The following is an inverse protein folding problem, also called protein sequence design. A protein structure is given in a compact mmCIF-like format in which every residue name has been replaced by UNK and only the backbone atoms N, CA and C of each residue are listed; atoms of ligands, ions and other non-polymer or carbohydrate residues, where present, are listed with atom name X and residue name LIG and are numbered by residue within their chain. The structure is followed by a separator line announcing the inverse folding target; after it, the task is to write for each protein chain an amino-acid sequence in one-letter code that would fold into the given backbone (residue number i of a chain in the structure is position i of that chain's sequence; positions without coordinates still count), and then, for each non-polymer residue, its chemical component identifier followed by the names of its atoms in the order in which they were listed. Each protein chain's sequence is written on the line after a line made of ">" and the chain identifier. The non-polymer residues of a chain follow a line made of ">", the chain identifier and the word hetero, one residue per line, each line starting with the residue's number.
data_IF_518495439011
#
_entry.id   IF_518495439011
#
_cell.length_a   1.000
_cell.length_b   1.000
_cell.length_c   1.000
_cell.angle_alpha   90.00
_cell.angle_beta   90.00
_cell.angle_gamma   90.00
#
_symmetry.space_group_name_H-M   'P 1'
#
loop_
_entity.id
_entity.type
_entity.pdbx_description
1 polymer ?
2 water ?
#
# COMPACT_ATOMS: atom_id res chain seq x y z
N UNK A 9 20.93 -0.88 6.27
CA UNK A 9 21.25 0.08 5.23
C UNK A 9 20.49 1.39 5.44
N UNK A 10 21.18 2.51 5.30
CA UNK A 10 20.59 3.81 5.55
C UNK A 10 20.76 4.73 4.36
N UNK A 11 20.05 5.84 4.40
CA UNK A 11 20.30 6.98 3.52
C UNK A 11 20.67 8.15 4.43
N UNK A 12 21.98 8.31 4.67
CA UNK A 12 22.47 9.54 5.29
C UNK A 12 22.12 10.66 4.33
N UNK A 13 21.09 11.45 4.68
CA UNK A 13 20.54 12.38 3.69
C UNK A 13 21.33 13.67 3.59
N UNK A 14 21.92 14.15 4.70
CA UNK A 14 22.66 15.40 4.65
C UNK A 14 23.79 15.33 3.63
N UNK A 15 24.54 14.24 3.61
CA UNK A 15 25.59 14.07 2.60
C UNK A 15 24.97 13.83 1.22
N UNK A 16 23.91 13.02 1.16
CA UNK A 16 23.19 12.86 -0.09
C UNK A 16 22.56 14.17 -0.57
N UNK A 17 22.40 15.14 0.34
CA UNK A 17 21.80 16.43 0.00
C UNK A 17 22.82 17.47 -0.46
N UNK A 18 24.10 17.26 -0.21
CA UNK A 18 25.14 18.23 -0.55
C UNK A 18 26.31 17.57 -1.24
N UNK A 19 26.03 16.55 -2.04
CA UNK A 19 27.05 15.85 -2.84
C UNK A 19 26.71 16.02 -4.31
N UNK A 20 27.71 16.41 -5.10
CA UNK A 20 27.50 16.73 -6.52
C UNK A 20 26.44 17.81 -6.70
N UNK A 21 26.33 18.72 -5.72
CA UNK A 21 25.31 19.75 -5.79
C UNK A 21 25.65 20.71 -6.92
N UNK A 22 24.64 21.07 -7.70
CA UNK A 22 24.80 22.00 -8.82
C UNK A 22 23.58 22.90 -8.80
N UNK A 23 23.61 23.98 -8.01
CA UNK A 23 22.41 24.79 -7.81
C UNK A 23 21.88 25.35 -9.12
N UNK A 24 20.57 25.16 -9.34
CA UNK A 24 19.85 25.58 -10.54
C UNK A 24 20.43 24.99 -11.82
N UNK A 25 21.30 23.98 -11.71
CA UNK A 25 21.74 23.20 -12.87
C UNK A 25 20.69 22.14 -13.17
N UNK A 26 19.56 22.61 -13.68
CA UNK A 26 18.40 21.74 -13.90
C UNK A 26 18.68 20.66 -14.92
N UNK A 27 19.76 20.80 -15.70
CA UNK A 27 20.10 19.75 -16.66
C UNK A 27 20.83 18.59 -15.99
N UNK A 28 21.59 18.86 -14.93
CA UNK A 28 22.36 17.83 -14.26
C UNK A 28 21.59 17.15 -13.14
N UNK A 29 20.26 17.23 -13.16
CA UNK A 29 19.44 16.46 -12.22
C UNK A 29 19.60 14.98 -12.50
N UNK A 30 19.58 14.59 -13.77
CA UNK A 30 19.72 13.21 -14.18
C UNK A 30 20.93 13.10 -15.10
N UNK A 31 21.73 12.05 -14.88
CA UNK A 31 22.86 11.74 -15.75
C UNK A 31 22.37 11.55 -17.19
N UNK A 32 22.69 12.50 -18.07
CA UNK A 32 22.26 12.42 -19.45
C UNK A 32 23.13 11.48 -20.29
N UNK A 33 24.29 11.08 -19.78
CA UNK A 33 25.10 10.03 -20.38
C UNK A 33 24.48 8.69 -19.98
N UNK A 34 23.84 8.01 -20.94
CA UNK A 34 23.00 6.86 -20.57
C UNK A 34 23.82 5.69 -20.08
N UNK A 35 25.03 5.48 -20.63
CA UNK A 35 25.88 4.43 -20.10
C UNK A 35 26.31 4.70 -18.67
N UNK A 36 26.67 5.95 -18.38
CA UNK A 36 26.96 6.32 -17.00
C UNK A 36 25.74 6.19 -16.11
N UNK A 37 24.55 6.43 -16.65
CA UNK A 37 23.34 6.36 -15.84
C UNK A 37 23.07 4.95 -15.35
N UNK A 38 23.24 3.95 -16.20
CA UNK A 38 22.92 2.59 -15.80
C UNK A 38 23.98 2.06 -14.83
N UNK A 39 25.23 2.48 -14.98
CA UNK A 39 26.25 2.11 -13.99
C UNK A 39 26.01 2.83 -12.67
N UNK A 40 25.41 4.02 -12.72
CA UNK A 40 24.99 4.71 -11.50
C UNK A 40 23.98 3.87 -10.72
N UNK A 41 23.00 3.29 -11.42
CA UNK A 41 21.93 2.56 -10.76
C UNK A 41 22.37 1.15 -10.40
N UNK A 42 23.05 0.46 -11.32
CA UNK A 42 23.50 -0.92 -11.12
C UNK A 42 25.01 -0.93 -11.18
N UNK A 43 25.68 -0.58 -10.06
CA UNK A 43 27.13 -0.33 -10.08
C UNK A 43 27.98 -1.45 -10.67
N UNK A 44 27.93 -2.64 -10.08
CA UNK A 44 28.75 -3.75 -10.55
C UNK A 44 28.08 -4.55 -11.65
N UNK A 45 26.75 -4.66 -11.57
CA UNK A 45 26.00 -5.60 -12.41
C UNK A 45 26.13 -5.21 -13.89
N UNK A 46 26.19 -3.92 -14.18
CA UNK A 46 26.02 -3.42 -15.53
C UNK A 46 27.31 -3.42 -16.36
N UNK A 47 28.44 -3.83 -15.79
CA UNK A 47 29.63 -4.07 -16.59
C UNK A 47 30.29 -5.40 -16.31
N UNK A 48 29.74 -6.20 -15.39
CA UNK A 48 30.24 -7.56 -15.19
C UNK A 48 30.06 -8.36 -16.48
N UNK A 49 31.14 -9.00 -16.92
CA UNK A 49 31.08 -9.90 -18.06
C UNK A 49 30.65 -11.31 -17.67
N UNK A 50 30.21 -11.50 -16.42
CA UNK A 50 29.78 -12.79 -15.91
C UNK A 50 28.38 -12.68 -15.31
N UNK A 51 27.53 -11.86 -15.92
CA UNK A 51 26.17 -11.69 -15.43
C UNK A 51 25.29 -12.82 -15.97
N UNK A 52 24.42 -13.40 -15.13
CA UNK A 52 23.44 -14.37 -15.64
C UNK A 52 22.57 -13.72 -16.71
N UNK A 53 22.20 -14.53 -17.70
CA UNK A 53 21.58 -14.01 -18.90
C UNK A 53 20.18 -13.49 -18.62
N UNK A 54 19.49 -14.06 -17.63
CA UNK A 54 18.20 -13.53 -17.22
C UNK A 54 18.35 -12.08 -16.78
N UNK A 55 19.46 -11.76 -16.13
CA UNK A 55 19.69 -10.37 -15.72
C UNK A 55 20.08 -9.51 -16.91
N UNK A 56 20.94 -10.02 -17.79
CA UNK A 56 21.35 -9.25 -18.96
C UNK A 56 20.15 -8.85 -19.82
N UNK A 57 19.14 -9.72 -19.90
CA UNK A 57 17.90 -9.35 -20.57
C UNK A 57 17.17 -8.23 -19.81
N UNK A 58 17.18 -8.30 -18.48
CA UNK A 58 16.54 -7.27 -17.67
C UNK A 58 17.14 -5.90 -17.95
N UNK A 59 18.48 -5.82 -17.97
CA UNK A 59 19.13 -4.57 -18.31
C UNK A 59 18.80 -4.13 -19.74
N UNK A 60 18.75 -5.09 -20.66
CA UNK A 60 18.39 -4.75 -22.04
C UNK A 60 16.97 -4.19 -22.11
N UNK A 61 16.03 -4.78 -21.37
CA UNK A 61 14.69 -4.22 -21.28
C UNK A 61 14.72 -2.80 -20.72
N UNK A 62 15.75 -2.46 -19.95
CA UNK A 62 15.84 -1.17 -19.28
C UNK A 62 16.39 -0.08 -20.20
N UNK A 63 17.27 -0.44 -21.15
CA UNK A 63 17.86 0.52 -22.08
C UNK A 63 16.87 1.49 -22.71
N UNK A 64 15.70 1.06 -23.22
CA UNK A 64 14.76 2.05 -23.77
C UNK A 64 14.13 2.93 -22.71
N UNK A 65 13.88 2.39 -21.51
CA UNK A 65 13.22 3.17 -20.47
C UNK A 65 14.13 4.29 -19.99
N UNK A 66 15.39 3.95 -19.68
CA UNK A 66 16.35 4.98 -19.29
C UNK A 66 16.53 6.01 -20.39
N UNK A 67 16.58 5.56 -21.64
CA UNK A 67 16.67 6.49 -22.76
C UNK A 67 15.52 7.48 -22.75
N UNK A 68 14.29 6.97 -22.63
CA UNK A 68 13.12 7.85 -22.61
C UNK A 68 13.17 8.78 -21.41
N UNK A 69 13.59 8.28 -20.25
CA UNK A 69 13.71 9.12 -19.07
C UNK A 69 14.66 10.29 -19.31
N UNK A 70 15.78 10.04 -19.98
CA UNK A 70 16.71 11.10 -20.30
C UNK A 70 16.09 12.11 -21.25
N UNK A 71 15.33 11.62 -22.23
CA UNK A 71 14.69 12.51 -23.20
C UNK A 71 13.66 13.40 -22.52
N UNK A 72 12.80 12.82 -21.70
CA UNK A 72 11.81 13.61 -20.97
C UNK A 72 12.47 14.64 -20.07
N UNK A 73 13.56 14.26 -19.40
CA UNK A 73 14.26 15.18 -18.51
C UNK A 73 14.80 16.39 -19.26
N UNK A 74 15.12 16.23 -20.54
CA UNK A 74 15.76 17.30 -21.30
C UNK A 74 14.76 18.23 -22.00
N UNK A 75 13.51 17.81 -22.13
CA UNK A 75 12.46 18.67 -22.67
C UNK A 75 11.56 19.25 -21.59
N UNK A 76 11.96 19.11 -20.33
CA UNK A 76 11.17 19.55 -19.18
C UNK A 76 11.72 20.87 -18.65
N UNK A 77 10.82 21.79 -18.30
CA UNK A 77 11.21 23.05 -17.65
C UNK A 77 10.97 22.89 -16.16
N UNK A 78 12.04 22.65 -15.40
CA UNK A 78 11.91 22.58 -13.96
C UNK A 78 11.65 23.96 -13.36
N UNK A 79 12.15 25.01 -14.00
CA UNK A 79 11.84 26.37 -13.57
C UNK A 79 10.35 26.65 -13.66
N UNK A 80 9.66 26.05 -14.63
CA UNK A 80 8.23 26.30 -14.78
C UNK A 80 7.44 25.74 -13.61
N UNK A 81 7.63 24.44 -13.32
CA UNK A 81 6.74 23.76 -12.39
C UNK A 81 6.95 24.25 -10.96
N UNK A 82 8.17 24.66 -10.61
CA UNK A 82 8.39 25.15 -9.25
C UNK A 82 7.69 26.49 -9.05
N UNK A 83 7.62 27.32 -10.11
CA UNK A 83 6.88 28.57 -10.01
C UNK A 83 5.38 28.33 -9.85
N UNK A 84 4.89 27.16 -10.28
CA UNK A 84 3.49 26.81 -10.06
C UNK A 84 3.30 26.21 -8.67
N UNK A 85 3.99 25.11 -8.37
CA UNK A 85 3.76 24.40 -7.12
C UNK A 85 4.30 25.18 -5.94
N UNK A 86 5.49 25.76 -6.06
CA UNK A 86 6.18 26.41 -4.94
C UNK A 86 6.58 27.84 -5.32
N UNK A 87 5.62 28.71 -5.60
CA UNK A 87 5.98 30.07 -6.04
C UNK A 87 6.53 30.90 -4.90
N UNK A 88 7.18 32.01 -5.28
CA UNK A 88 7.70 32.95 -4.30
C UNK A 88 6.57 33.51 -3.44
N UNK A 89 6.65 33.39 -2.12
CA UNK A 89 5.54 33.86 -1.31
C UNK A 89 5.87 34.82 -0.19
N UNK A 90 4.88 35.02 0.66
CA UNK A 90 5.00 35.90 1.82
C UNK A 90 5.90 35.20 2.77
N UNK A 91 5.68 33.90 2.91
CA UNK A 91 6.54 33.10 3.74
C UNK A 91 7.80 32.95 2.90
N UNK A 92 8.95 33.02 3.51
CA UNK A 92 10.16 32.91 2.75
C UNK A 92 10.66 31.48 2.61
N UNK A 93 9.94 30.53 3.16
CA UNK A 93 10.30 29.14 3.09
C UNK A 93 9.17 28.39 2.43
N UNK A 94 9.50 27.33 1.70
CA UNK A 94 8.51 26.52 0.99
C UNK A 94 8.01 25.43 1.91
N UNK A 95 6.69 25.31 2.03
CA UNK A 95 6.11 24.31 2.91
C UNK A 95 6.49 22.92 2.43
N UNK A 96 6.79 21.99 3.34
CA UNK A 96 7.08 20.62 2.92
C UNK A 96 6.00 20.03 2.03
N UNK A 97 4.73 20.32 2.32
CA UNK A 97 3.64 19.84 1.47
C UNK A 97 3.79 20.33 0.04
N UNK A 98 4.17 21.59 -0.14
CA UNK A 98 4.43 22.09 -1.49
C UNK A 98 5.66 21.42 -2.09
N UNK A 99 6.69 21.17 -1.27
CA UNK A 99 7.87 20.45 -1.73
C UNK A 99 7.50 19.03 -2.14
N UNK A 100 6.62 18.38 -1.37
CA UNK A 100 6.09 17.06 -1.70
C UNK A 100 5.51 17.08 -3.10
N UNK A 101 4.43 17.84 -3.27
CA UNK A 101 3.72 17.91 -4.53
C UNK A 101 4.67 18.16 -5.69
N UNK A 102 5.60 19.10 -5.50
CA UNK A 102 6.54 19.42 -6.57
C UNK A 102 7.35 18.21 -7.00
N UNK A 103 7.93 17.50 -6.04
CA UNK A 103 8.74 16.33 -6.36
C UNK A 103 7.90 15.26 -7.04
N UNK A 104 6.77 14.89 -6.44
CA UNK A 104 5.90 13.86 -7.01
C UNK A 104 5.47 14.24 -8.41
N UNK A 105 5.10 15.51 -8.61
CA UNK A 105 4.68 15.96 -9.94
C UNK A 105 5.82 15.83 -10.94
N UNK A 106 7.02 16.23 -10.54
CA UNK A 106 8.19 16.10 -11.41
C UNK A 106 8.38 14.65 -11.85
N UNK A 107 8.24 13.71 -10.91
CA UNK A 107 8.36 12.29 -11.26
C UNK A 107 7.25 11.88 -12.22
N UNK A 108 6.01 12.31 -11.92
CA UNK A 108 4.87 11.87 -12.71
C UNK A 108 4.96 12.35 -14.16
N UNK A 109 5.61 13.48 -14.40
CA UNK A 109 5.62 14.07 -15.73
C UNK A 109 6.84 13.70 -16.56
N UNK A 110 7.87 13.11 -15.95
CA UNK A 110 9.09 12.75 -16.69
C UNK A 110 9.40 11.26 -16.65
N UNK A 111 9.12 10.57 -15.55
CA UNK A 111 9.46 9.17 -15.44
C UNK A 111 8.58 8.33 -16.36
N UNK A 112 9.15 7.44 -17.18
CA UNK A 112 8.32 6.45 -17.86
C UNK A 112 7.59 5.59 -16.84
N UNK A 113 6.39 5.14 -17.23
CA UNK A 113 5.59 4.35 -16.30
C UNK A 113 6.23 2.99 -16.02
N UNK A 114 6.90 2.40 -17.02
CA UNK A 114 7.51 1.10 -16.82
C UNK A 114 8.79 1.15 -15.98
N UNK A 115 9.21 2.31 -15.49
CA UNK A 115 10.42 2.35 -14.67
C UNK A 115 10.18 1.73 -13.30
N UNK A 116 9.17 2.21 -12.59
CA UNK A 116 8.72 1.57 -11.35
C UNK A 116 7.56 0.62 -11.59
N UNK A 117 7.05 0.54 -12.81
CA UNK A 117 6.06 -0.45 -13.15
C UNK A 117 4.62 0.06 -13.20
N UNK A 118 4.03 0.22 -12.02
CA UNK A 118 2.62 0.58 -11.91
C UNK A 118 2.47 1.86 -11.09
N UNK A 119 1.24 2.37 -11.05
CA UNK A 119 0.93 3.47 -10.15
C UNK A 119 1.03 3.02 -8.70
N UNK A 120 0.63 1.78 -8.42
CA UNK A 120 0.82 1.20 -7.09
C UNK A 120 2.25 1.39 -6.61
N UNK A 121 3.22 1.06 -7.46
CA UNK A 121 4.62 1.23 -7.07
C UNK A 121 5.01 2.69 -7.02
N UNK A 122 4.41 3.54 -7.87
CA UNK A 122 4.71 4.97 -7.80
C UNK A 122 4.09 5.60 -6.57
N UNK A 123 3.02 5.00 -6.04
CA UNK A 123 2.49 5.43 -4.74
C UNK A 123 3.51 5.16 -3.64
N UNK A 124 4.09 3.95 -3.64
CA UNK A 124 5.16 3.62 -2.70
C UNK A 124 6.30 4.62 -2.82
N UNK A 125 6.55 5.13 -4.03
CA UNK A 125 7.51 6.21 -4.19
C UNK A 125 6.99 7.50 -3.55
N UNK A 126 5.74 7.87 -3.85
CA UNK A 126 5.15 9.06 -3.27
C UNK A 126 5.22 9.04 -1.75
N UNK A 127 4.81 7.92 -1.15
CA UNK A 127 4.93 7.77 0.30
C UNK A 127 6.37 7.92 0.75
N UNK A 128 7.30 7.30 0.01
CA UNK A 128 8.72 7.43 0.35
C UNK A 128 9.18 8.88 0.25
N UNK A 129 8.73 9.59 -0.78
CA UNK A 129 9.09 11.00 -0.90
C UNK A 129 8.51 11.80 0.27
N UNK A 130 7.33 11.42 0.76
CA UNK A 130 6.71 12.17 1.85
C UNK A 130 7.49 12.01 3.14
N UNK A 131 7.89 10.77 3.47
CA UNK A 131 8.67 10.54 4.68
C UNK A 131 9.96 11.33 4.64
N UNK A 132 10.63 11.33 3.48
CA UNK A 132 11.99 11.84 3.36
C UNK A 132 12.09 13.31 3.76
N UNK A 133 11.47 14.18 2.95
CA UNK A 133 11.52 15.63 3.14
C UNK A 133 11.12 16.03 4.55
N UNK A 134 10.13 15.34 5.12
CA UNK A 134 9.70 15.65 6.48
C UNK A 134 10.78 15.35 7.51
N UNK A 135 11.74 14.48 7.18
CA UNK A 135 12.82 14.20 8.12
C UNK A 135 13.85 15.32 8.08
N UNK A 136 14.49 15.59 9.21
CA UNK A 136 15.35 16.78 9.32
C UNK A 136 16.74 16.52 8.73
N UNK A 137 17.59 17.56 8.81
CA UNK A 137 18.97 17.41 8.39
C UNK A 137 19.72 16.49 9.34
N UNK A 138 20.76 15.85 8.80
CA UNK A 138 21.57 14.87 9.52
C UNK A 138 20.68 13.82 10.19
N UNK A 139 20.04 13.02 9.33
CA UNK A 139 19.10 12.00 9.77
C UNK A 139 19.27 10.76 8.92
N UNK A 140 19.69 9.66 9.55
CA UNK A 140 19.76 8.38 8.86
C UNK A 140 18.38 7.76 8.79
N UNK A 141 18.09 7.08 7.68
CA UNK A 141 16.78 6.52 7.42
C UNK A 141 16.93 5.06 7.02
N UNK A 142 16.13 4.18 7.62
CA UNK A 142 16.13 2.77 7.26
C UNK A 142 15.50 2.60 5.89
N UNK A 143 16.30 2.17 4.92
CA UNK A 143 15.83 2.10 3.53
C UNK A 143 14.74 1.05 3.37
N UNK A 144 14.96 -0.15 3.92
CA UNK A 144 14.03 -1.25 3.70
C UNK A 144 12.64 -0.95 4.27
N UNK A 145 12.54 -0.02 5.23
CA UNK A 145 11.23 0.41 5.69
C UNK A 145 10.42 1.06 4.58
N UNK A 146 11.11 1.68 3.62
CA UNK A 146 10.43 2.43 2.57
C UNK A 146 9.92 1.55 1.43
N UNK A 147 10.52 0.37 1.23
CA UNK A 147 10.10 -0.51 0.14
C UNK A 147 8.83 -1.26 0.52
N UNK A 148 7.82 -0.54 0.98
CA UNK A 148 6.69 -1.15 1.67
C UNK A 148 5.85 -2.03 0.74
N UNK A 149 5.27 -1.44 -0.30
CA UNK A 149 4.30 -2.16 -1.10
C UNK A 149 4.80 -2.43 -2.51
N UNK A 150 6.12 -2.44 -2.66
CA UNK A 150 6.73 -2.64 -3.96
C UNK A 150 6.39 -4.02 -4.54
N UNK A 151 5.57 -4.04 -5.57
CA UNK A 151 5.22 -5.27 -6.28
C UNK A 151 6.19 -5.45 -7.44
N UNK A 152 7.04 -6.48 -7.35
CA UNK A 152 7.93 -6.81 -8.46
C UNK A 152 7.20 -7.44 -9.62
N UNK A 153 5.92 -7.79 -9.45
CA UNK A 153 5.14 -8.37 -10.54
C UNK A 153 4.59 -7.32 -11.48
N UNK A 154 4.45 -6.07 -11.04
CA UNK A 154 3.90 -5.02 -11.88
C UNK A 154 4.91 -4.43 -12.85
N UNK A 155 6.20 -4.73 -12.68
CA UNK A 155 7.26 -4.13 -13.46
C UNK A 155 7.68 -5.12 -14.55
N UNK A 156 7.48 -4.73 -15.81
CA UNK A 156 7.62 -5.68 -16.91
C UNK A 156 9.06 -5.88 -17.35
N UNK A 157 9.91 -4.85 -17.27
CA UNK A 157 11.28 -5.01 -17.71
C UNK A 157 12.05 -6.04 -16.89
N UNK A 158 11.48 -6.50 -15.78
CA UNK A 158 12.03 -7.62 -15.02
C UNK A 158 11.44 -8.96 -15.45
N UNK A 159 10.47 -8.96 -16.36
CA UNK A 159 9.87 -10.20 -16.86
C UNK A 159 10.57 -10.55 -18.17
N UNK A 160 11.48 -11.52 -18.11
CA UNK A 160 12.27 -11.94 -19.25
C UNK A 160 11.79 -13.27 -19.85
N UNK A 161 10.80 -13.91 -19.25
CA UNK A 161 10.26 -15.13 -19.79
C UNK A 161 9.42 -14.84 -21.03
N UNK A 162 9.57 -15.69 -22.05
CA UNK A 162 8.78 -15.61 -23.29
C UNK A 162 8.23 -17.01 -23.54
N UNK A 163 7.01 -17.26 -23.08
CA UNK A 163 6.42 -18.59 -23.08
C UNK A 163 5.52 -18.79 -24.29
N UNK A 164 5.33 -20.05 -24.70
CA UNK A 164 4.43 -20.32 -25.83
C UNK A 164 2.98 -19.99 -25.48
N UNK A 165 2.15 -20.00 -26.53
CA UNK A 165 0.77 -19.53 -26.41
C UNK A 165 0.00 -20.26 -25.31
N UNK A 166 0.22 -21.57 -25.18
CA UNK A 166 -0.52 -22.36 -24.22
C UNK A 166 -0.25 -22.01 -22.77
N UNK A 167 0.98 -22.25 -22.31
CA UNK A 167 1.30 -22.22 -20.89
C UNK A 167 1.80 -20.82 -20.50
N UNK A 168 0.84 -19.90 -20.40
CA UNK A 168 1.12 -18.53 -19.97
C UNK A 168 0.96 -18.34 -18.47
N UNK A 169 0.26 -19.24 -17.79
CA UNK A 169 0.01 -19.15 -16.35
C UNK A 169 1.16 -19.68 -15.50
N UNK A 170 2.39 -19.66 -16.04
CA UNK A 170 3.52 -20.27 -15.36
C UNK A 170 3.89 -19.50 -14.10
N UNK A 171 4.14 -20.24 -13.01
CA UNK A 171 4.57 -19.63 -11.76
C UNK A 171 6.07 -19.36 -11.79
N UNK A 172 6.46 -18.21 -11.27
CA UNK A 172 7.86 -17.78 -11.32
C UNK A 172 8.64 -18.50 -10.21
N UNK A 173 9.83 -19.03 -10.49
CA UNK A 173 10.62 -19.69 -9.45
C UNK A 173 11.07 -18.70 -8.39
N UNK A 174 11.43 -19.25 -7.22
CA UNK A 174 11.86 -18.42 -6.10
C UNK A 174 13.12 -17.64 -6.45
N UNK A 175 14.15 -18.34 -6.96
CA UNK A 175 15.37 -17.67 -7.40
C UNK A 175 15.05 -16.51 -8.33
N UNK A 176 14.11 -16.72 -9.26
CA UNK A 176 13.74 -15.67 -10.20
C UNK A 176 13.15 -14.47 -9.49
N UNK A 177 12.14 -14.68 -8.64
CA UNK A 177 11.45 -13.56 -8.01
C UNK A 177 12.39 -12.83 -7.04
N UNK A 178 13.27 -13.57 -6.37
CA UNK A 178 14.22 -12.94 -5.45
C UNK A 178 15.20 -12.04 -6.20
N UNK A 179 15.66 -12.48 -7.38
CA UNK A 179 16.55 -11.65 -8.17
C UNK A 179 15.87 -10.35 -8.60
N UNK A 180 14.60 -10.44 -9.03
CA UNK A 180 13.88 -9.24 -9.45
C UNK A 180 13.64 -8.31 -8.27
N UNK A 181 13.39 -8.88 -7.09
CA UNK A 181 13.29 -8.05 -5.88
C UNK A 181 14.57 -7.25 -5.67
N UNK A 182 15.73 -7.89 -5.84
CA UNK A 182 17.01 -7.20 -5.67
C UNK A 182 17.16 -6.06 -6.66
N UNK A 183 16.89 -6.35 -7.95
CA UNK A 183 17.04 -5.33 -8.98
C UNK A 183 16.12 -4.14 -8.73
N UNK A 184 14.84 -4.40 -8.48
CA UNK A 184 13.89 -3.33 -8.25
C UNK A 184 14.28 -2.48 -7.04
N UNK A 185 14.70 -3.13 -5.95
CA UNK A 185 15.10 -2.39 -4.77
C UNK A 185 16.38 -1.59 -5.02
N UNK A 186 17.28 -2.11 -5.85
CA UNK A 186 18.47 -1.36 -6.22
C UNK A 186 18.09 -0.11 -7.00
N UNK A 187 17.08 -0.21 -7.87
CA UNK A 187 16.64 0.96 -8.62
C UNK A 187 15.89 1.94 -7.71
N UNK A 188 15.00 1.42 -6.86
CA UNK A 188 14.31 2.26 -5.88
C UNK A 188 15.31 3.00 -5.00
N UNK A 189 16.38 2.31 -4.58
CA UNK A 189 17.40 2.96 -3.76
C UNK A 189 18.04 4.13 -4.50
N UNK A 190 18.23 3.99 -5.81
CA UNK A 190 18.81 5.08 -6.58
C UNK A 190 17.84 6.25 -6.72
N UNK A 191 16.53 5.98 -6.76
CA UNK A 191 15.55 7.05 -6.85
C UNK A 191 15.59 7.91 -5.59
N UNK A 192 15.65 7.27 -4.43
CA UNK A 192 15.51 7.97 -3.16
C UNK A 192 16.83 8.56 -2.68
N UNK A 193 17.95 7.89 -2.94
CA UNK A 193 19.24 8.33 -2.42
C UNK A 193 20.05 9.12 -3.43
N UNK A 194 19.71 9.06 -4.72
CA UNK A 194 20.41 9.83 -5.75
C UNK A 194 19.49 10.86 -6.41
N UNK A 195 18.38 10.41 -7.01
CA UNK A 195 17.58 11.31 -7.83
C UNK A 195 16.81 12.31 -6.97
N UNK A 196 16.04 11.82 -6.00
CA UNK A 196 15.26 12.71 -5.15
C UNK A 196 16.14 13.78 -4.48
N UNK A 197 17.26 13.44 -3.83
CA UNK A 197 18.05 14.50 -3.19
C UNK A 197 18.65 15.48 -4.17
N UNK A 198 18.95 15.05 -5.40
CA UNK A 198 19.49 15.97 -6.38
C UNK A 198 18.42 16.92 -6.93
N UNK A 199 17.16 16.45 -7.01
CA UNK A 199 16.07 17.35 -7.32
C UNK A 199 15.93 18.42 -6.24
N UNK A 200 15.94 18.01 -4.98
CA UNK A 200 15.81 18.95 -3.87
C UNK A 200 16.91 20.00 -3.89
N UNK A 201 18.16 19.56 -4.00
CA UNK A 201 19.29 20.48 -3.97
C UNK A 201 19.22 21.49 -5.10
N UNK A 202 18.69 21.09 -6.26
CA UNK A 202 18.63 22.00 -7.41
C UNK A 202 17.59 23.09 -7.19
N UNK A 203 16.42 22.74 -6.66
CA UNK A 203 15.38 23.71 -6.43
C UNK A 203 15.64 24.55 -5.18
N UNK A 204 16.08 23.90 -4.10
CA UNK A 204 16.08 24.51 -2.77
C UNK A 204 17.46 24.47 -2.15
N UNK A 205 17.85 25.59 -1.55
CA UNK A 205 18.83 25.56 -0.48
C UNK A 205 18.14 25.00 0.77
N UNK A 206 18.68 23.93 1.34
CA UNK A 206 18.07 23.24 2.46
C UNK A 206 18.88 23.48 3.72
N UNK A 207 18.19 23.74 4.82
CA UNK A 207 18.84 24.10 6.07
C UNK A 207 17.90 23.80 7.24
N UNK A 208 18.30 24.20 8.43
CA UNK A 208 17.49 24.00 9.59
C UNK A 208 17.46 25.27 10.39
N UNK A 209 16.33 25.57 10.99
CA UNK A 209 16.23 26.75 11.84
C UNK A 209 17.00 26.59 13.14
N UNK A 210 17.59 25.41 13.37
CA UNK A 210 18.34 24.99 14.55
C UNK A 210 17.42 24.61 15.71
N UNK A 211 16.11 24.84 15.60
CA UNK A 211 15.18 24.65 16.70
C UNK A 211 14.21 23.50 16.36
N UNK A 212 12.98 23.59 16.86
CA UNK A 212 11.99 22.55 16.63
C UNK A 212 11.78 22.31 15.13
N UNK A 213 11.66 23.39 14.37
CA UNK A 213 11.65 23.29 12.91
C UNK A 213 13.06 22.96 12.44
N UNK A 214 13.31 21.65 12.31
CA UNK A 214 14.63 21.16 11.93
C UNK A 214 14.80 20.83 10.46
N UNK A 215 13.86 21.28 9.64
CA UNK A 215 13.96 21.08 8.20
C UNK A 215 13.34 22.28 7.49
N UNK A 216 14.16 23.03 6.76
CA UNK A 216 13.73 24.25 6.08
C UNK A 216 14.11 24.16 4.62
N UNK A 217 13.18 24.55 3.74
CA UNK A 217 13.40 24.59 2.30
C UNK A 217 13.20 26.01 1.81
N UNK A 218 14.26 26.62 1.32
CA UNK A 218 14.23 27.98 0.81
C UNK A 218 14.68 27.96 -0.64
N UNK A 219 13.86 28.51 -1.53
CA UNK A 219 14.21 28.61 -2.94
C UNK A 219 15.57 29.27 -3.11
N UNK A 220 16.34 28.79 -4.09
CA UNK A 220 17.72 29.22 -4.22
C UNK A 220 17.83 30.72 -4.50
N UNK A 221 16.94 31.26 -5.33
CA UNK A 221 16.96 32.68 -5.60
C UNK A 221 16.56 33.48 -4.34
N UNK A 222 15.48 33.07 -3.68
CA UNK A 222 15.10 33.69 -2.41
C UNK A 222 16.24 33.65 -1.42
N UNK A 223 16.94 32.50 -1.34
CA UNK A 223 18.06 32.40 -0.42
C UNK A 223 19.16 33.39 -0.80
N UNK A 224 19.45 33.53 -2.10
CA UNK A 224 20.54 34.41 -2.52
C UNK A 224 20.21 35.87 -2.25
N UNK A 225 18.94 36.25 -2.37
CA UNK A 225 18.53 37.59 -2.00
C UNK A 225 18.67 37.80 -0.49
N UNK A 226 18.26 36.81 0.31
CA UNK A 226 18.34 36.93 1.76
C UNK A 226 19.76 36.96 2.33
N UNK A 227 20.71 36.37 1.62
CA UNK A 227 22.10 36.40 2.08
C UNK A 227 22.91 37.55 1.50
N UNK A 228 22.41 38.24 0.47
CA UNK A 228 23.18 39.29 -0.21
C UNK A 228 23.75 40.33 0.75
N UNK A 229 22.95 40.96 1.62
CA UNK A 229 23.54 41.94 2.54
C UNK A 229 24.62 41.35 3.43
N UNK A 230 24.49 40.08 3.81
CA UNK A 230 25.50 39.43 4.64
C UNK A 230 26.81 39.27 3.87
N UNK A 231 26.76 38.73 2.65
CA UNK A 231 27.97 38.63 1.84
C UNK A 231 28.53 40.00 1.50
N UNK A 232 27.65 40.98 1.25
CA UNK A 232 28.10 42.31 0.86
C UNK A 232 28.97 42.95 1.93
N UNK A 233 28.78 42.56 3.20
CA UNK A 233 29.66 42.99 4.29
C UNK A 233 30.72 41.91 4.52
N UNK A 234 31.99 42.27 4.29
CA UNK A 234 33.07 41.31 4.42
C UNK A 234 34.40 41.91 4.84
N UNK A 235 34.42 43.22 5.11
CA UNK A 235 35.63 44.02 4.99
C UNK A 235 36.66 43.72 6.08
N UNK A 236 36.37 42.82 7.01
CA UNK A 236 37.38 42.38 7.97
C UNK A 236 38.34 41.38 7.31
N UNK B 9 -16.34 -27.65 5.17
CA UNK B 9 -17.12 -26.42 5.20
C UNK B 9 -16.79 -25.55 4.00
N UNK B 10 -17.83 -25.04 3.34
CA UNK B 10 -17.64 -24.26 2.14
C UNK B 10 -18.56 -23.06 2.22
N UNK B 11 -18.17 -21.98 1.55
CA UNK B 11 -18.89 -20.71 1.63
C UNK B 11 -19.33 -20.32 0.22
N UNK B 12 -20.62 -20.02 0.07
CA UNK B 12 -21.17 -19.58 -1.21
C UNK B 12 -20.86 -18.10 -1.34
N UNK B 13 -19.82 -17.79 -2.13
CA UNK B 13 -19.45 -16.40 -2.35
C UNK B 13 -20.62 -15.60 -2.91
N UNK B 14 -21.29 -16.15 -3.92
CA UNK B 14 -22.39 -15.43 -4.57
C UNK B 14 -23.51 -15.13 -3.59
N UNK B 15 -23.96 -16.14 -2.84
CA UNK B 15 -25.03 -15.91 -1.88
C UNK B 15 -24.60 -14.96 -0.77
N UNK B 16 -23.36 -15.08 -0.31
CA UNK B 16 -22.86 -14.14 0.69
C UNK B 16 -22.73 -12.73 0.12
N UNK B 17 -22.43 -12.61 -1.17
CA UNK B 17 -22.22 -11.30 -1.78
C UNK B 17 -23.53 -10.54 -1.98
N UNK B 18 -24.66 -11.23 -2.02
CA UNK B 18 -25.98 -10.61 -2.17
C UNK B 18 -26.91 -11.03 -1.03
N UNK B 19 -26.37 -11.05 0.20
CA UNK B 19 -27.13 -11.56 1.34
C UNK B 19 -28.14 -10.53 1.85
N UNK B 20 -27.65 -9.49 2.53
CA UNK B 20 -28.51 -8.41 3.01
C UNK B 20 -28.00 -7.12 2.39
N UNK B 21 -27.85 -7.10 1.06
CA UNK B 21 -27.11 -6.03 0.39
C UNK B 21 -27.73 -4.69 0.69
N UNK B 22 -26.88 -3.68 0.83
CA UNK B 22 -27.28 -2.31 1.12
C UNK B 22 -26.36 -1.39 0.34
N UNK B 23 -26.60 -1.23 -0.97
CA UNK B 23 -25.67 -0.48 -1.83
C UNK B 23 -25.36 0.92 -1.29
N UNK B 24 -24.08 1.17 -1.03
CA UNK B 24 -23.57 2.44 -0.52
C UNK B 24 -24.15 2.82 0.84
N UNK B 25 -24.87 1.90 1.49
CA UNK B 25 -25.30 2.10 2.88
C UNK B 25 -24.10 1.75 3.76
N UNK B 26 -23.15 2.68 3.82
CA UNK B 26 -21.87 2.43 4.47
C UNK B 26 -22.01 2.21 5.97
N UNK B 27 -23.10 2.67 6.58
CA UNK B 27 -23.25 2.56 8.02
C UNK B 27 -23.57 1.13 8.46
N UNK B 28 -24.16 0.32 7.59
CA UNK B 28 -24.61 -1.02 7.96
C UNK B 28 -23.69 -2.12 7.44
N UNK B 29 -22.42 -1.79 7.14
CA UNK B 29 -21.44 -2.82 6.85
C UNK B 29 -21.24 -3.71 8.07
N UNK B 30 -21.37 -3.15 9.26
CA UNK B 30 -21.14 -3.85 10.51
C UNK B 30 -22.34 -3.62 11.41
N UNK B 31 -22.85 -4.69 12.01
CA UNK B 31 -23.92 -4.57 12.99
C UNK B 31 -23.49 -3.65 14.12
N UNK B 32 -24.04 -2.43 14.15
CA UNK B 32 -23.71 -1.47 15.20
C UNK B 32 -24.37 -1.81 16.54
N UNK B 33 -25.32 -2.74 16.54
CA UNK B 33 -25.94 -3.24 17.77
C UNK B 33 -25.05 -4.34 18.32
N UNK B 34 -24.34 -4.05 19.42
CA UNK B 34 -23.28 -4.95 19.88
C UNK B 34 -23.85 -6.29 20.35
N UNK B 35 -25.03 -6.29 20.96
CA UNK B 35 -25.65 -7.55 21.34
C UNK B 35 -25.98 -8.43 20.14
N UNK B 36 -26.44 -7.81 19.05
CA UNK B 36 -26.70 -8.55 17.82
C UNK B 36 -25.41 -8.97 17.14
N UNK B 37 -24.36 -8.15 17.23
CA UNK B 37 -23.09 -8.49 16.59
C UNK B 37 -22.49 -9.75 17.20
N UNK B 38 -22.44 -9.83 18.53
CA UNK B 38 -21.78 -10.96 19.18
C UNK B 38 -22.53 -12.25 18.89
N UNK B 39 -23.87 -12.21 18.91
CA UNK B 39 -24.65 -13.40 18.54
C UNK B 39 -24.48 -13.72 17.07
N UNK B 40 -24.29 -12.69 16.23
CA UNK B 40 -24.03 -12.92 14.81
C UNK B 40 -22.71 -13.64 14.59
N UNK B 41 -21.71 -13.37 15.42
CA UNK B 41 -20.42 -14.03 15.28
C UNK B 41 -20.44 -15.41 15.93
N UNK B 42 -20.84 -15.48 17.19
CA UNK B 42 -20.94 -16.74 17.91
C UNK B 42 -22.40 -17.08 18.16
N UNK B 43 -23.10 -17.63 17.18
CA UNK B 43 -24.51 -18.00 17.40
C UNK B 43 -24.61 -19.21 18.32
N UNK B 44 -25.54 -19.13 19.26
CA UNK B 44 -25.85 -20.20 20.21
C UNK B 44 -24.78 -20.36 21.28
N UNK B 45 -23.56 -19.90 21.03
CA UNK B 45 -22.59 -19.81 22.11
C UNK B 45 -22.89 -18.61 23.01
N UNK B 46 -23.24 -17.48 22.39
CA UNK B 46 -23.40 -16.23 23.13
C UNK B 46 -24.70 -16.19 23.93
N UNK B 47 -25.70 -16.99 23.58
CA UNK B 47 -26.98 -16.96 24.27
C UNK B 47 -27.21 -18.13 25.21
N UNK B 48 -26.42 -19.20 25.10
CA UNK B 48 -26.59 -20.34 25.99
C UNK B 48 -26.29 -19.94 27.44
N UNK B 49 -27.15 -20.39 28.36
CA UNK B 49 -26.91 -20.25 29.79
C UNK B 49 -26.21 -21.47 30.37
N UNK B 50 -25.54 -22.26 29.53
CA UNK B 50 -24.78 -23.43 29.96
C UNK B 50 -23.39 -23.43 29.32
N UNK B 51 -22.81 -22.25 29.09
CA UNK B 51 -21.49 -22.26 28.49
C UNK B 51 -20.42 -22.42 29.56
N UNK B 52 -19.32 -23.11 29.22
CA UNK B 52 -18.21 -23.22 30.16
C UNK B 52 -17.65 -21.84 30.51
N UNK B 53 -17.29 -21.68 31.78
CA UNK B 53 -16.83 -20.38 32.26
C UNK B 53 -15.57 -19.91 31.54
N UNK B 54 -14.77 -20.85 31.03
CA UNK B 54 -13.58 -20.47 30.28
C UNK B 54 -13.95 -19.73 29.00
N UNK B 55 -15.15 -19.98 28.48
CA UNK B 55 -15.60 -19.29 27.28
C UNK B 55 -16.43 -18.05 27.61
N UNK B 56 -17.12 -18.03 28.76
CA UNK B 56 -17.71 -16.79 29.24
C UNK B 56 -16.65 -15.71 29.39
N UNK B 57 -15.49 -16.07 29.94
CA UNK B 57 -14.39 -15.13 30.07
C UNK B 57 -13.89 -14.68 28.70
N UNK B 58 -13.74 -15.62 27.77
CA UNK B 58 -13.32 -15.27 26.42
C UNK B 58 -14.28 -14.27 25.79
N UNK B 59 -15.58 -14.53 25.93
CA UNK B 59 -16.58 -13.65 25.33
C UNK B 59 -16.55 -12.27 25.97
N UNK B 60 -16.35 -12.21 27.29
CA UNK B 60 -16.29 -10.92 27.97
C UNK B 60 -15.04 -10.15 27.58
N UNK B 61 -13.93 -10.84 27.38
CA UNK B 61 -12.73 -10.20 26.84
C UNK B 61 -13.03 -9.52 25.51
N UNK B 62 -13.89 -10.13 24.70
CA UNK B 62 -14.19 -9.67 23.36
C UNK B 62 -15.09 -8.45 23.34
N UNK B 63 -15.84 -8.19 24.41
CA UNK B 63 -16.79 -7.08 24.41
C UNK B 63 -16.12 -5.72 24.20
N UNK B 64 -15.01 -5.38 24.88
CA UNK B 64 -14.35 -4.10 24.55
C UNK B 64 -13.85 -4.04 23.12
N UNK B 65 -13.37 -5.16 22.58
CA UNK B 65 -12.87 -5.17 21.21
C UNK B 65 -14.00 -4.92 20.23
N UNK B 66 -15.08 -5.70 20.36
CA UNK B 66 -16.23 -5.52 19.47
C UNK B 66 -16.81 -4.12 19.62
N UNK B 67 -16.71 -3.52 20.79
CA UNK B 67 -17.23 -2.17 20.96
C UNK B 67 -16.32 -1.20 20.24
N UNK B 68 -15.01 -1.34 20.42
CA UNK B 68 -14.09 -0.46 19.71
C UNK B 68 -14.19 -0.66 18.20
N UNK B 69 -14.52 -1.88 17.75
CA UNK B 69 -14.71 -2.10 16.33
C UNK B 69 -15.92 -1.33 15.82
N UNK B 70 -17.04 -1.39 16.55
CA UNK B 70 -18.22 -0.64 16.15
C UNK B 70 -17.95 0.86 16.20
N UNK B 71 -17.24 1.31 17.24
CA UNK B 71 -16.93 2.73 17.36
C UNK B 71 -16.07 3.21 16.20
N UNK B 72 -15.01 2.48 15.87
CA UNK B 72 -14.14 2.86 14.76
C UNK B 72 -14.91 2.83 13.44
N UNK B 73 -15.77 1.84 13.25
CA UNK B 73 -16.53 1.74 12.01
C UNK B 73 -17.48 2.91 11.83
N UNK B 74 -17.99 3.48 12.92
CA UNK B 74 -18.93 4.60 12.82
C UNK B 74 -18.24 5.94 12.59
N UNK B 75 -16.92 6.02 12.78
CA UNK B 75 -16.17 7.25 12.56
C UNK B 75 -15.32 7.19 11.30
N UNK B 76 -15.45 6.13 10.51
CA UNK B 76 -14.62 5.91 9.34
C UNK B 76 -15.35 6.41 8.09
N UNK B 77 -14.59 7.02 7.18
CA UNK B 77 -15.14 7.51 5.92
C UNK B 77 -14.90 6.46 4.85
N UNK B 78 -15.94 5.68 4.56
CA UNK B 78 -15.82 4.64 3.54
C UNK B 78 -15.78 5.25 2.14
N UNK B 79 -16.56 6.32 1.92
CA UNK B 79 -16.60 6.93 0.60
C UNK B 79 -15.26 7.59 0.25
N UNK B 80 -14.47 7.96 1.26
CA UNK B 80 -13.13 8.49 1.01
C UNK B 80 -12.19 7.41 0.54
N UNK B 81 -12.16 6.29 1.26
CA UNK B 81 -11.08 5.32 1.08
C UNK B 81 -11.18 4.65 -0.28
N UNK B 82 -12.38 4.54 -0.85
CA UNK B 82 -12.50 4.00 -2.19
C UNK B 82 -12.08 5.04 -3.22
N UNK B 83 -12.32 6.33 -2.95
CA UNK B 83 -11.91 7.37 -3.88
C UNK B 83 -10.39 7.52 -3.96
N UNK B 84 -9.65 6.88 -3.06
CA UNK B 84 -8.19 6.88 -3.10
C UNK B 84 -7.61 5.60 -3.65
N UNK B 85 -8.21 4.44 -3.36
CA UNK B 85 -7.69 3.17 -3.84
C UNK B 85 -8.38 2.71 -5.12
N UNK B 86 -9.68 2.94 -5.25
CA UNK B 86 -10.43 2.54 -6.44
C UNK B 86 -11.15 3.76 -7.02
N UNK B 87 -10.42 4.74 -7.54
CA UNK B 87 -11.07 5.95 -8.04
C UNK B 87 -11.83 5.68 -9.34
N UNK B 88 -12.81 6.54 -9.60
CA UNK B 88 -13.58 6.49 -10.84
C UNK B 88 -12.64 6.67 -12.03
N UNK B 89 -12.06 5.56 -12.50
CA UNK B 89 -11.00 5.61 -13.50
C UNK B 89 -11.60 5.46 -14.90
N UNK B 90 -10.74 5.60 -15.88
CA UNK B 90 -11.16 5.50 -17.27
C UNK B 90 -11.62 4.10 -17.59
N UNK B 91 -11.23 3.16 -16.76
CA UNK B 91 -11.68 1.80 -17.00
C UNK B 91 -13.06 1.70 -16.41
N UNK B 92 -13.89 0.87 -16.98
CA UNK B 92 -15.23 0.74 -16.45
C UNK B 92 -15.26 -0.07 -15.16
N UNK B 93 -14.26 -0.90 -14.94
CA UNK B 93 -14.18 -1.73 -13.76
C UNK B 93 -12.90 -1.53 -12.95
N UNK B 94 -13.00 -1.69 -11.65
CA UNK B 94 -11.90 -1.63 -10.70
C UNK B 94 -11.14 -2.96 -10.72
N UNK B 95 -9.82 -2.88 -10.79
CA UNK B 95 -9.01 -4.07 -10.88
C UNK B 95 -9.04 -4.84 -9.57
N UNK B 96 -9.09 -6.18 -9.63
CA UNK B 96 -8.97 -6.98 -8.39
C UNK B 96 -7.80 -6.56 -7.51
N UNK B 97 -6.65 -6.22 -8.11
CA UNK B 97 -5.50 -5.77 -7.34
C UNK B 97 -5.86 -4.57 -6.48
N UNK B 98 -6.66 -3.65 -7.02
CA UNK B 98 -7.08 -2.48 -6.25
C UNK B 98 -8.17 -2.82 -5.25
N UNK B 99 -9.00 -3.82 -5.55
CA UNK B 99 -10.09 -4.18 -4.63
C UNK B 99 -9.54 -4.90 -3.41
N UNK B 100 -8.62 -5.86 -3.61
CA UNK B 100 -7.96 -6.52 -2.50
C UNK B 100 -7.32 -5.49 -1.58
N UNK B 101 -6.63 -4.51 -2.17
CA UNK B 101 -5.95 -3.48 -1.39
C UNK B 101 -6.95 -2.60 -0.63
N UNK B 102 -8.07 -2.26 -1.28
CA UNK B 102 -9.10 -1.46 -0.61
C UNK B 102 -9.62 -2.16 0.63
N UNK B 103 -9.94 -3.45 0.51
CA UNK B 103 -10.51 -4.18 1.64
C UNK B 103 -9.51 -4.30 2.78
N UNK B 104 -8.27 -4.69 2.46
CA UNK B 104 -7.23 -4.84 3.48
C UNK B 104 -7.06 -3.54 4.24
N UNK B 105 -6.95 -2.42 3.51
CA UNK B 105 -6.77 -1.12 4.14
C UNK B 105 -7.95 -0.80 5.05
N UNK B 106 -9.16 -1.17 4.62
CA UNK B 106 -10.33 -0.97 5.46
C UNK B 106 -10.19 -1.71 6.78
N UNK B 107 -9.75 -2.97 6.73
CA UNK B 107 -9.61 -3.77 7.94
C UNK B 107 -8.52 -3.18 8.84
N UNK B 108 -7.42 -2.72 8.25
CA UNK B 108 -6.29 -2.24 9.05
C UNK B 108 -6.57 -0.89 9.71
N UNK B 109 -7.54 -0.15 9.22
CA UNK B 109 -7.84 1.15 9.81
C UNK B 109 -9.01 1.15 10.76
N UNK B 110 -9.70 0.03 10.87
CA UNK B 110 -10.86 -0.06 11.75
C UNK B 110 -10.77 -1.18 12.76
N UNK B 111 -10.26 -2.34 12.38
CA UNK B 111 -10.23 -3.49 13.28
C UNK B 111 -9.21 -3.24 14.39
N UNK B 112 -9.59 -3.39 15.66
CA UNK B 112 -8.58 -3.37 16.73
C UNK B 112 -7.58 -4.49 16.51
N UNK B 113 -6.32 -4.21 16.88
CA UNK B 113 -5.26 -5.20 16.67
C UNK B 113 -5.56 -6.51 17.38
N UNK B 114 -6.27 -6.45 18.51
CA UNK B 114 -6.51 -7.62 19.34
C UNK B 114 -7.67 -8.49 18.86
N UNK B 115 -8.36 -8.10 17.79
CA UNK B 115 -9.48 -8.92 17.32
C UNK B 115 -8.98 -10.23 16.72
N UNK B 116 -7.98 -10.16 15.85
CA UNK B 116 -7.27 -11.36 15.44
C UNK B 116 -5.94 -11.52 16.18
N UNK B 117 -5.48 -10.49 16.88
CA UNK B 117 -4.39 -10.63 17.81
C UNK B 117 -3.03 -10.14 17.33
N UNK B 118 -2.56 -10.68 16.21
CA UNK B 118 -1.21 -10.44 15.74
C UNK B 118 -1.22 -9.97 14.30
N UNK B 119 -0.07 -9.47 13.85
CA UNK B 119 0.08 -9.10 12.45
C UNK B 119 0.16 -10.33 11.57
N UNK B 120 0.70 -11.44 12.10
CA UNK B 120 0.66 -12.71 11.36
C UNK B 120 -0.77 -13.09 11.02
N UNK B 121 -1.69 -12.90 11.97
CA UNK B 121 -3.07 -13.33 11.77
C UNK B 121 -3.83 -12.40 10.83
N UNK B 122 -3.44 -11.13 10.74
CA UNK B 122 -4.01 -10.27 9.71
C UNK B 122 -3.37 -10.52 8.35
N UNK B 123 -2.12 -10.99 8.34
CA UNK B 123 -1.52 -11.48 7.10
C UNK B 123 -2.31 -12.67 6.56
N UNK B 124 -2.65 -13.61 7.45
CA UNK B 124 -3.50 -14.73 7.06
C UNK B 124 -4.83 -14.23 6.52
N UNK B 125 -5.40 -13.21 7.16
CA UNK B 125 -6.62 -12.60 6.65
C UNK B 125 -6.40 -11.97 5.28
N UNK B 126 -5.29 -11.22 5.14
CA UNK B 126 -5.04 -10.52 3.88
C UNK B 126 -4.85 -11.51 2.73
N UNK B 127 -4.12 -12.59 2.96
CA UNK B 127 -4.02 -13.63 1.95
C UNK B 127 -5.37 -14.29 1.70
N UNK B 128 -6.20 -14.41 2.75
CA UNK B 128 -7.53 -14.97 2.56
C UNK B 128 -8.41 -14.04 1.72
N UNK B 129 -8.24 -12.73 1.90
CA UNK B 129 -9.02 -11.79 1.09
C UNK B 129 -8.61 -11.89 -0.38
N UNK B 130 -7.30 -11.92 -0.65
CA UNK B 130 -6.81 -11.97 -2.02
C UNK B 130 -7.39 -13.17 -2.77
N UNK B 131 -7.30 -14.37 -2.19
CA UNK B 131 -7.88 -15.56 -2.81
C UNK B 131 -9.36 -15.35 -3.08
N UNK B 132 -10.05 -14.67 -2.17
CA UNK B 132 -11.50 -14.55 -2.28
C UNK B 132 -11.90 -13.57 -3.37
N UNK B 133 -11.20 -12.44 -3.49
CA UNK B 133 -11.53 -11.48 -4.54
C UNK B 133 -11.18 -12.06 -5.91
N UNK B 134 -10.04 -12.73 -6.02
CA UNK B 134 -9.58 -13.31 -7.28
C UNK B 134 -10.38 -14.54 -7.70
N UNK B 135 -11.35 -14.96 -6.89
CA UNK B 135 -12.21 -16.12 -7.07
C UNK B 135 -13.45 -15.75 -7.88
N UNK B 136 -13.92 -16.64 -8.76
CA UNK B 136 -15.06 -16.29 -9.61
C UNK B 136 -16.34 -16.05 -8.80
N UNK B 137 -17.29 -15.36 -9.44
CA UNK B 137 -18.63 -15.29 -8.90
C UNK B 137 -19.30 -16.65 -9.06
N UNK B 138 -20.20 -16.97 -8.12
CA UNK B 138 -20.72 -18.33 -7.96
C UNK B 138 -19.57 -19.33 -7.81
N UNK B 139 -18.93 -19.26 -6.64
CA UNK B 139 -17.81 -20.13 -6.32
C UNK B 139 -17.91 -20.58 -4.87
N UNK B 140 -17.60 -21.84 -4.63
CA UNK B 140 -17.61 -22.41 -3.29
C UNK B 140 -16.18 -22.88 -3.00
N UNK B 141 -15.53 -22.30 -1.99
CA UNK B 141 -14.20 -22.77 -1.58
C UNK B 141 -14.29 -23.37 -0.19
N UNK B 142 -13.40 -24.33 0.06
CA UNK B 142 -13.28 -24.94 1.37
C UNK B 142 -12.73 -23.91 2.36
N UNK B 143 -13.46 -23.68 3.45
CA UNK B 143 -13.10 -22.62 4.38
C UNK B 143 -11.83 -22.95 5.14
N UNK B 144 -11.69 -24.18 5.62
CA UNK B 144 -10.54 -24.55 6.46
C UNK B 144 -9.21 -24.38 5.73
N UNK B 145 -9.22 -24.40 4.40
CA UNK B 145 -8.01 -24.09 3.64
C UNK B 145 -7.47 -22.72 4.02
N UNK B 146 -8.35 -21.73 4.13
CA UNK B 146 -7.92 -20.34 4.31
C UNK B 146 -7.36 -20.06 5.69
N UNK B 147 -7.56 -20.95 6.65
CA UNK B 147 -7.13 -20.70 8.02
C UNK B 147 -5.66 -21.00 8.26
N UNK B 148 -4.94 -21.51 7.26
CA UNK B 148 -3.55 -21.90 7.48
C UNK B 148 -2.70 -20.69 7.84
N UNK B 149 -1.97 -20.79 8.95
CA UNK B 149 -1.19 -19.71 9.49
C UNK B 149 -1.77 -19.08 10.74
N UNK B 150 -3.06 -19.28 11.00
CA UNK B 150 -3.70 -18.69 12.17
C UNK B 150 -3.09 -19.23 13.45
N UNK B 151 -2.48 -18.33 14.23
CA UNK B 151 -1.89 -18.64 15.52
C UNK B 151 -2.85 -18.18 16.60
N UNK B 152 -3.40 -19.13 17.36
CA UNK B 152 -4.27 -18.74 18.48
C UNK B 152 -3.46 -18.22 19.67
N UNK B 153 -2.15 -18.50 19.71
CA UNK B 153 -1.32 -18.11 20.84
C UNK B 153 -1.07 -16.61 20.89
N UNK B 154 -1.41 -15.87 19.85
CA UNK B 154 -1.27 -14.42 19.83
C UNK B 154 -2.56 -13.70 20.17
N UNK B 155 -3.63 -14.42 20.45
CA UNK B 155 -4.97 -13.85 20.61
C UNK B 155 -5.23 -13.76 22.11
N UNK B 156 -5.06 -12.56 22.68
CA UNK B 156 -5.08 -12.41 24.13
C UNK B 156 -6.49 -12.54 24.70
N UNK B 157 -7.52 -12.19 23.93
CA UNK B 157 -8.87 -12.34 24.45
C UNK B 157 -9.30 -13.80 24.57
N UNK B 158 -8.56 -14.73 23.96
CA UNK B 158 -8.77 -16.14 24.18
C UNK B 158 -8.00 -16.67 25.38
N UNK B 159 -6.98 -15.95 25.85
CA UNK B 159 -6.21 -16.34 27.03
C UNK B 159 -6.98 -15.89 28.26
N UNK B 160 -7.61 -16.83 28.96
CA UNK B 160 -8.44 -16.52 30.10
C UNK B 160 -7.83 -16.97 31.44
N UNK B 161 -6.58 -17.41 31.43
CA UNK B 161 -5.88 -17.79 32.66
C UNK B 161 -5.15 -16.57 33.22
N UNK B 162 -5.17 -16.46 34.55
CA UNK B 162 -4.44 -15.40 35.27
C UNK B 162 -3.71 -16.08 36.43
N UNK B 163 -2.42 -16.38 36.22
CA UNK B 163 -1.64 -17.22 37.11
C UNK B 163 -0.67 -16.38 37.96
N UNK B 164 -0.29 -16.87 39.13
CA UNK B 164 0.62 -16.11 40.00
C UNK B 164 2.01 -15.97 39.37
N UNK B 165 2.80 -15.09 39.99
CA UNK B 165 4.04 -14.60 39.37
C UNK B 165 4.99 -15.75 39.03
N UNK B 166 5.06 -16.77 39.87
CA UNK B 166 5.93 -17.90 39.62
C UNK B 166 5.54 -18.65 38.36
N UNK B 167 4.53 -19.50 38.46
CA UNK B 167 3.99 -20.18 37.29
C UNK B 167 3.46 -19.16 36.29
N UNK B 168 4.30 -18.80 35.32
CA UNK B 168 3.89 -17.98 34.19
C UNK B 168 4.15 -18.67 32.86
N UNK B 169 4.98 -19.70 32.84
CA UNK B 169 5.36 -20.43 31.64
C UNK B 169 4.46 -21.62 31.37
N UNK B 170 3.51 -21.91 32.27
CA UNK B 170 2.63 -23.05 32.17
C UNK B 170 2.03 -23.15 30.77
N UNK B 171 2.11 -24.34 30.19
CA UNK B 171 1.53 -24.56 28.88
C UNK B 171 0.03 -24.85 29.00
N UNK B 172 -0.64 -24.87 27.86
CA UNK B 172 -2.09 -24.84 27.80
C UNK B 172 -2.60 -26.27 27.55
N UNK B 173 -3.57 -26.76 28.34
CA UNK B 173 -3.99 -28.16 28.21
C UNK B 173 -4.59 -28.49 26.84
N UNK B 174 -4.88 -29.77 26.61
CA UNK B 174 -5.33 -30.16 25.29
C UNK B 174 -6.71 -29.57 25.00
N UNK B 175 -7.71 -29.89 25.83
CA UNK B 175 -9.03 -29.28 25.67
C UNK B 175 -8.96 -27.79 25.43
N UNK B 176 -8.03 -27.10 26.09
CA UNK B 176 -7.98 -25.64 26.11
C UNK B 176 -7.61 -25.03 24.76
N UNK B 177 -6.39 -25.25 24.29
CA UNK B 177 -5.91 -24.72 23.00
C UNK B 177 -6.92 -24.98 21.88
N UNK B 178 -7.82 -25.95 22.13
CA UNK B 178 -8.81 -26.44 21.17
C UNK B 178 -10.02 -25.57 21.13
N UNK B 179 -10.74 -25.51 22.24
CA UNK B 179 -11.88 -24.59 22.34
C UNK B 179 -11.49 -23.18 21.88
N UNK B 180 -10.27 -22.75 22.18
CA UNK B 180 -9.74 -21.49 21.65
C UNK B 180 -9.62 -21.54 20.12
N UNK B 181 -9.10 -22.64 19.58
CA UNK B 181 -8.97 -22.76 18.13
C UNK B 181 -10.33 -22.67 17.45
N UNK B 182 -11.32 -23.40 17.98
CA UNK B 182 -12.67 -23.32 17.44
C UNK B 182 -13.20 -21.88 17.47
N UNK B 183 -12.90 -21.15 18.55
CA UNK B 183 -13.40 -19.78 18.68
C UNK B 183 -12.76 -18.88 17.63
N UNK B 184 -11.43 -18.93 17.50
CA UNK B 184 -10.76 -18.08 16.52
C UNK B 184 -11.25 -18.37 15.10
N UNK B 185 -11.62 -19.62 14.81
CA UNK B 185 -12.05 -19.95 13.46
C UNK B 185 -13.50 -19.54 13.21
N UNK B 186 -14.33 -19.53 14.25
CA UNK B 186 -15.68 -18.99 14.12
C UNK B 186 -15.64 -17.48 13.84
N UNK B 187 -14.68 -16.79 14.44
CA UNK B 187 -14.53 -15.36 14.19
C UNK B 187 -13.95 -15.13 12.79
N UNK B 188 -12.87 -15.82 12.45
CA UNK B 188 -12.32 -15.78 11.10
C UNK B 188 -13.40 -16.07 10.07
N UNK B 189 -14.23 -17.09 10.33
CA UNK B 189 -15.32 -17.42 9.43
C UNK B 189 -16.27 -16.24 9.25
N UNK B 190 -16.61 -15.55 10.33
CA UNK B 190 -17.51 -14.42 10.23
C UNK B 190 -16.89 -13.27 9.44
N UNK B 191 -15.57 -13.13 9.51
CA UNK B 191 -14.90 -12.08 8.74
C UNK B 191 -15.02 -12.35 7.25
N UNK B 192 -14.81 -13.60 6.84
CA UNK B 192 -14.72 -13.92 5.42
C UNK B 192 -16.08 -14.04 4.76
N UNK B 193 -17.08 -14.57 5.46
CA UNK B 193 -18.37 -14.86 4.86
C UNK B 193 -19.47 -13.89 5.27
N UNK B 194 -19.23 -13.01 6.23
CA UNK B 194 -20.22 -12.02 6.63
C UNK B 194 -19.74 -10.59 6.44
N UNK B 195 -18.52 -10.27 6.90
CA UNK B 195 -18.05 -8.89 6.82
C UNK B 195 -17.51 -8.56 5.43
N UNK B 196 -16.53 -9.34 4.97
CA UNK B 196 -15.92 -9.08 3.67
C UNK B 196 -16.95 -9.06 2.54
N UNK B 197 -17.86 -10.04 2.42
CA UNK B 197 -18.86 -9.94 1.35
C UNK B 197 -19.75 -8.72 1.48
N UNK B 198 -20.09 -8.35 2.72
CA UNK B 198 -20.91 -7.16 2.94
C UNK B 198 -20.17 -5.90 2.52
N UNK B 199 -18.87 -5.83 2.83
CA UNK B 199 -18.09 -4.65 2.46
C UNK B 199 -17.98 -4.51 0.95
N UNK B 200 -17.78 -5.61 0.24
CA UNK B 200 -17.67 -5.58 -1.21
C UNK B 200 -18.94 -5.05 -1.85
N UNK B 201 -20.07 -5.72 -1.56
CA UNK B 201 -21.33 -5.35 -2.19
C UNK B 201 -21.77 -3.95 -1.80
N UNK B 202 -21.32 -3.46 -0.63
CA UNK B 202 -21.57 -2.07 -0.29
C UNK B 202 -20.82 -1.13 -1.23
N UNK B 203 -19.60 -1.52 -1.61
CA UNK B 203 -18.77 -0.74 -2.53
C UNK B 203 -19.07 -1.04 -3.98
N UNK B 204 -19.15 -2.33 -4.34
CA UNK B 204 -19.06 -2.76 -5.73
C UNK B 204 -20.29 -3.55 -6.15
N UNK B 205 -20.85 -3.17 -7.30
CA UNK B 205 -21.69 -4.11 -8.03
C UNK B 205 -20.81 -5.25 -8.53
N UNK B 206 -21.16 -6.47 -8.15
CA UNK B 206 -20.32 -7.64 -8.40
C UNK B 206 -21.02 -8.49 -9.45
N UNK B 207 -20.47 -8.51 -10.65
CA UNK B 207 -21.05 -9.26 -11.76
C UNK B 207 -20.00 -10.15 -12.39
N UNK B 208 -20.45 -10.96 -13.34
CA UNK B 208 -19.60 -11.90 -14.06
C UNK B 208 -19.76 -11.65 -15.56
N UNK B 209 -18.65 -11.36 -16.23
CA UNK B 209 -18.61 -11.45 -17.68
C UNK B 209 -18.37 -12.91 -18.06
N UNK B 210 -18.52 -13.21 -19.35
CA UNK B 210 -18.30 -14.58 -19.78
C UNK B 210 -16.85 -14.77 -20.20
N UNK B 211 -16.55 -15.90 -20.84
CA UNK B 211 -15.20 -16.26 -21.30
C UNK B 211 -14.29 -16.36 -20.08
N UNK B 212 -13.12 -15.73 -20.10
CA UNK B 212 -12.09 -15.97 -19.09
C UNK B 212 -11.97 -14.83 -18.06
N UNK B 213 -13.02 -14.03 -17.91
CA UNK B 213 -13.07 -13.02 -16.84
C UNK B 213 -14.35 -13.28 -16.05
N UNK B 214 -14.21 -14.02 -14.96
CA UNK B 214 -15.34 -14.56 -14.20
C UNK B 214 -15.72 -13.71 -12.99
N UNK B 215 -15.03 -12.61 -12.75
CA UNK B 215 -15.36 -11.74 -11.63
C UNK B 215 -15.09 -10.28 -12.04
N UNK B 216 -16.11 -9.45 -11.95
CA UNK B 216 -16.04 -8.04 -12.32
C UNK B 216 -16.55 -7.22 -11.15
N UNK B 217 -15.79 -6.22 -10.74
CA UNK B 217 -16.16 -5.33 -9.65
C UNK B 217 -16.37 -3.93 -10.22
N UNK B 218 -17.61 -3.46 -10.14
CA UNK B 218 -18.01 -2.18 -10.73
C UNK B 218 -18.62 -1.32 -9.64
N UNK B 219 -18.00 -0.16 -9.39
CA UNK B 219 -18.49 0.77 -8.38
C UNK B 219 -19.94 1.14 -8.66
N UNK B 220 -20.73 1.24 -7.58
CA UNK B 220 -22.15 1.55 -7.74
C UNK B 220 -22.35 2.91 -8.41
N UNK B 221 -21.47 3.87 -8.12
CA UNK B 221 -21.53 5.16 -8.81
C UNK B 221 -21.54 4.95 -10.31
N UNK B 222 -20.51 4.29 -10.83
CA UNK B 222 -20.40 4.09 -12.27
C UNK B 222 -21.53 3.20 -12.78
N UNK B 223 -21.83 2.11 -12.08
CA UNK B 223 -22.83 1.17 -12.59
C UNK B 223 -24.20 1.84 -12.73
N UNK B 224 -24.55 2.73 -11.81
CA UNK B 224 -25.83 3.42 -11.93
C UNK B 224 -25.87 4.25 -13.21
N UNK B 225 -24.75 4.88 -13.58
CA UNK B 225 -24.73 5.69 -14.79
C UNK B 225 -24.81 4.83 -16.04
N UNK B 226 -23.85 3.91 -16.21
CA UNK B 226 -23.82 3.13 -17.43
C UNK B 226 -25.04 2.22 -17.57
N UNK B 227 -25.85 2.06 -16.53
CA UNK B 227 -27.08 1.30 -16.65
C UNK B 227 -28.30 2.17 -16.97
N UNK B 228 -28.26 3.46 -16.64
CA UNK B 228 -29.47 4.27 -16.71
C UNK B 228 -30.09 4.38 -18.12
N UNK B 229 -29.35 4.46 -19.23
CA UNK B 229 -30.06 4.47 -20.52
C UNK B 229 -30.81 3.18 -20.80
N UNK B 230 -30.30 2.04 -20.34
CA UNK B 230 -31.02 0.78 -20.52
C UNK B 230 -32.33 0.78 -19.74
N UNK B 231 -32.37 1.45 -18.58
CA UNK B 231 -33.60 1.50 -17.80
C UNK B 231 -34.63 2.41 -18.47
N UNK B 232 -34.18 3.50 -19.08
CA UNK B 232 -35.09 4.54 -19.57
C UNK B 232 -35.85 4.13 -20.82
N UNK B 233 -35.52 3.00 -21.44
CA UNK B 233 -36.12 2.60 -22.70
C UNK B 233 -37.06 1.42 -22.56
N UNK B 234 -37.34 0.95 -21.35
CA UNK B 234 -38.01 -0.31 -21.11
C UNK B 234 -39.48 -0.06 -20.73
N UNK B 235 -40.38 -0.28 -21.68
CA UNK B 235 -41.81 -0.07 -21.48
C UNK B 235 -42.55 -1.40 -21.43
N UNK B 236 -43.80 -1.33 -20.95
CA UNK B 236 -44.70 -2.49 -20.89
C UNK B 236 -44.11 -3.61 -20.05
#
# INVERSE_FOLDING_TARGET
>A
SNIERNTKLTIDWNSALYHKIRPQDYKNIIETDQGLLIAEIFPKISESSKTPRSLNFALNNLKPILYELIRAHERFSYRHIINNICPKSDTFYSSPKSVIKLLIVCVRKTFPLDLLGSNSNYSVLSKAIAILVKKPLHSKILFDELCKGLRVKDVKWLETRRLPAGEQTQKIPYYDVKNRQALLYKLFFWILSCYVPKLLSTFFYVTELSSTVDIVYIRHDTWKTMSQPFLKSYFRR
>B
SNIERNTKLTIDWNSALYHKIRPQDYKNIIETDQGLLIAEIFPKISESSKTPRSLNFALNNLKPILYELIRAHERFSYRHIINNICPKSDTFYSSPKSVIKLLIVCVRKTFPLDLLGSNSNYSVLSKAIAILVKKPLHSKILFDELCKGLRVKDVKWLETRRLPAGEQTQKIPYYDVKNRQALLYKLFFWILSCYVPKLLSTFFYVTELSSTVDIVYIRHDTWKTMSQPFLKSYFRR
#
